data_IF_433163464542
#
_entry.id   IF_433163464542
#
_cell.length_a   1.000
_cell.length_b   1.000
_cell.length_c   1.000
_cell.angle_alpha   90.00
_cell.angle_beta   90.00
_cell.angle_gamma   90.00
#
_symmetry.space_group_name_H-M   'P 1'
#
loop_
_entity.id
_entity.type
_entity.pdbx_description
1 polymer ?
#
# COMPACT_ATOMS: atom_id res chain seq x y z
N UNK A 1 -13.80 -15.72 22.75
CA UNK A 1 -13.40 -14.57 21.68
C UNK A 1 -12.04 -15.08 21.26
N UNK A 2 -12.06 -15.53 20.42
CA UNK A 2 -10.62 -15.76 19.82
C UNK A 2 -9.99 -14.79 19.05
N UNK A 3 -9.13 -14.00 20.07
CA UNK A 3 -8.23 -13.03 19.10
C UNK A 3 -7.58 -13.57 17.73
N UNK A 4 -7.77 -13.73 16.74
CA UNK A 4 -7.31 -13.63 15.51
C UNK A 4 -5.75 -13.10 15.59
N UNK A 5 -5.16 -13.22 15.74
CA UNK A 5 -3.49 -12.19 15.17
C UNK A 5 -2.89 -12.47 13.87
N UNK A 6 -3.63 -11.97 12.99
CA UNK A 6 -3.64 -11.93 11.48
C UNK A 6 -1.99 -11.32 11.97
N UNK A 7 -1.25 -12.18 11.94
CA UNK A 7 -0.18 -11.90 11.37
C UNK A 7 0.54 -12.04 10.30
N UNK A 8 0.61 -10.30 9.57
CA UNK A 8 1.06 -9.72 8.43
C UNK A 8 2.54 -10.40 8.01
N UNK A 9 2.61 -10.86 6.95
CA UNK A 9 4.28 -10.94 6.51
C UNK A 9 4.92 -9.99 5.86
N UNK A 10 6.04 -9.49 5.93
CA UNK A 10 6.87 -8.88 6.00
C UNK A 10 8.00 -8.96 4.60
N UNK A 11 7.87 -8.50 3.30
CA UNK A 11 8.58 -9.23 1.81
C UNK A 11 9.66 -7.80 2.12
N UNK A 12 10.54 -8.36 2.01
CA UNK A 12 11.84 -7.50 1.74
C UNK A 12 11.90 -7.84 0.25
N UNK A 13 12.27 -6.41 -0.40
CA UNK A 13 12.28 -6.62 -1.94
C UNK A 13 13.56 -6.89 -2.49
N UNK A 14 14.22 -5.89 -1.61
CA UNK A 14 16.15 -5.88 -1.78
C UNK A 14 16.57 -7.37 -1.78
N UNK A 15 16.42 -8.40 -1.46
CA UNK A 15 16.39 -9.63 -1.37
C UNK A 15 15.87 -10.89 -2.25
N UNK A 16 14.81 -10.08 -2.96
CA UNK A 16 14.48 -11.26 -4.32
C UNK A 16 15.55 -11.75 -5.35
N UNK A 17 15.57 -13.00 -5.69
CA UNK A 17 14.56 -14.09 -5.18
C UNK A 17 14.67 -14.48 -3.97
N UNK A 18 15.10 -14.50 -2.91
CA UNK A 18 15.11 -15.11 -1.44
C UNK A 18 13.90 -15.30 -1.05
N UNK A 19 13.08 -14.20 -0.91
CA UNK A 19 11.65 -13.88 -0.26
C UNK A 19 10.78 -14.37 -1.35
N UNK A 20 10.83 -15.23 -2.37
CA UNK A 20 9.78 -15.28 -3.50
C UNK A 20 8.92 -16.33 -2.79
N UNK A 21 9.43 -17.39 -2.11
CA UNK A 21 8.97 -18.32 -1.49
C UNK A 21 7.78 -17.63 -0.23
N UNK A 22 8.30 -16.88 0.56
CA UNK A 22 7.22 -15.73 1.40
C UNK A 22 6.30 -15.15 0.88
N UNK A 23 6.48 -14.30 -0.52
CA UNK A 23 5.74 -13.67 -1.12
C UNK A 23 4.65 -14.58 -1.70
N UNK A 24 5.20 -15.78 -2.48
CA UNK A 24 4.00 -16.66 -2.19
C UNK A 24 3.05 -17.26 -1.38
N UNK A 25 3.45 -17.81 -0.21
CA UNK A 25 3.07 -18.10 0.68
C UNK A 25 1.88 -17.05 0.91
N UNK A 26 2.19 -15.77 1.57
CA UNK A 26 1.64 -14.86 1.41
C UNK A 26 0.04 -14.37 0.58
N UNK A 27 0.18 -14.80 -0.35
CA UNK A 27 -0.95 -14.49 -1.76
C UNK A 27 -1.16 -15.93 -1.84
N UNK A 28 -1.17 -16.87 -1.45
CA UNK A 28 -1.90 -17.78 -1.86
C UNK A 28 -3.16 -18.19 -0.42
N UNK A 29 -3.83 -19.28 -0.52
CA UNK A 29 -5.12 -19.56 0.21
C UNK A 29 -4.51 -19.74 1.61
N UNK A 30 -3.71 -20.19 2.19
CA UNK A 30 -2.58 -20.26 3.24
C UNK A 30 -2.41 -19.26 3.68
N UNK A 31 -2.00 -18.32 3.29
CA UNK A 31 -1.70 -16.92 3.81
C UNK A 31 -2.78 -15.82 3.84
N UNK A 32 -2.58 -14.47 4.53
CA UNK A 32 -3.82 -14.09 4.76
C UNK A 32 -4.25 -12.62 3.45
N UNK A 33 -3.53 -13.28 1.89
CA UNK A 33 -3.74 -12.78 0.90
C UNK A 33 -3.41 -10.92 1.46
N UNK A 34 -2.23 -10.69 1.95
CA UNK A 34 -1.91 -9.10 2.06
C UNK A 34 -0.29 -9.38 3.43
N UNK A 35 0.13 -8.61 2.40
CA UNK A 35 1.98 -8.40 3.24
C UNK A 35 2.61 -7.08 2.90
N UNK A 36 3.09 -6.88 3.80
CA UNK A 36 3.75 -5.68 4.10
C UNK A 36 5.16 -5.82 2.70
N UNK A 37 5.65 -4.50 2.25
CA UNK A 37 6.84 -4.44 1.43
C UNK A 37 7.51 -3.49 2.48
N UNK A 38 8.95 -4.06 2.42
CA UNK A 38 10.31 -3.32 2.54
C UNK A 38 11.05 -2.86 1.69
N UNK A 39 12.16 -2.40 1.73
CA UNK A 39 13.25 -2.17 1.11
C UNK A 39 13.04 -2.28 -0.37
N UNK A 40 11.68 -1.59 -0.89
CA UNK A 40 11.33 -0.89 -1.91
C UNK A 40 11.94 -0.27 -3.12
N UNK A 41 12.94 0.48 -2.93
CA UNK A 41 13.58 1.41 -3.90
C UNK A 41 13.24 2.48 -3.64
N UNK A 42 11.81 2.98 -3.35
CA UNK A 42 11.00 4.33 -3.68
C UNK A 42 11.48 5.35 -2.23
N UNK A 43 12.17 6.32 -2.77
CA UNK A 43 12.56 6.99 -2.09
C UNK A 43 11.81 7.65 -0.96
N UNK A 44 12.34 8.10 0.70
CA UNK A 44 11.63 8.35 1.77
C UNK A 44 11.56 9.94 1.36
N UNK A 45 11.96 11.11 0.51
CA UNK A 45 11.86 11.95 0.03
C UNK A 45 10.79 12.16 -0.52
N UNK A 46 10.23 11.26 -1.73
CA UNK A 46 9.51 11.14 -2.34
C UNK A 46 8.37 10.82 -2.20
N UNK A 47 8.18 9.98 -1.20
CA UNK A 47 7.20 9.44 -0.25
C UNK A 47 6.58 10.63 0.45
N UNK A 48 7.22 11.15 1.24
CA UNK A 48 6.92 13.01 1.82
C UNK A 48 6.66 13.86 1.50
N UNK A 49 6.93 14.17 -0.31
CA UNK A 49 6.65 15.10 -1.05
C UNK A 49 4.96 14.63 -1.21
N UNK A 50 4.33 13.24 -1.41
CA UNK A 50 3.23 12.72 -1.95
C UNK A 50 2.61 12.71 -1.17
N UNK A 51 2.94 12.74 0.27
CA UNK A 51 2.35 12.90 1.38
C UNK A 51 1.52 14.63 1.60
N UNK A 52 2.26 14.97 1.60
CA UNK A 52 2.54 17.21 1.78
C UNK A 52 1.52 17.33 0.54
N UNK A 53 1.72 16.87 -0.87
CA UNK A 53 0.98 16.89 -1.74
C UNK A 53 -0.60 16.61 -1.82
N UNK A 54 -1.04 15.74 -0.89
CA UNK A 54 -2.01 14.58 -0.88
C UNK A 54 -2.90 15.42 -0.03
N UNK A 55 -2.30 16.09 1.12
CA UNK A 55 -2.59 16.56 2.19
C UNK A 55 -3.39 18.34 1.76
N UNK A 56 -2.17 18.60 0.68
CA UNK A 56 -2.65 20.11 0.62
C UNK A 56 -4.25 19.97 -0.33
N UNK A 57 -4.11 19.16 -1.15
CA UNK A 57 -5.21 18.20 -2.11
C UNK A 57 -6.62 18.05 -1.49
N UNK A 58 -6.28 17.19 -0.23
CA UNK A 58 -7.40 17.00 0.76
C UNK A 58 -8.23 18.27 1.24
N UNK A 59 -7.80 19.52 1.71
CA UNK A 59 -7.63 21.07 2.07
C UNK A 59 -8.43 21.79 1.00
N UNK A 60 -7.94 21.22 0.13
CA UNK A 60 -8.55 22.46 -0.86
C UNK A 60 -10.48 22.31 -0.76
N UNK A 61 -11.17 22.91 -1.03
CA UNK A 61 -12.47 23.35 -1.05
C UNK A 61 -13.31 21.78 -1.51
N UNK A 62 -14.18 21.61 -1.41
CA UNK A 62 -15.16 20.05 -1.96
C UNK A 62 -15.30 20.83 -3.40
N UNK A 63 -15.84 21.71 -3.98
CA UNK A 63 -16.10 22.71 -5.22
C UNK A 63 -15.02 22.13 -6.23
N UNK A 64 -13.78 22.29 -5.40
CA UNK A 64 -12.22 22.10 -6.27
C UNK A 64 -12.00 20.79 -6.34
N UNK A 65 -12.58 19.68 -5.73
CA UNK A 65 -12.68 18.45 -5.89
C UNK A 65 -13.48 18.24 -6.22
N UNK A 66 -14.75 18.35 -6.53
CA UNK A 66 -15.40 18.21 -7.43
C UNK A 66 -15.18 18.14 -8.73
N UNK A 67 -14.35 18.87 -9.12
CA UNK A 67 -14.07 19.11 -10.54
C UNK A 67 -13.38 17.61 -11.30
N UNK A 68 -12.70 17.28 -10.42
CA UNK A 68 -12.03 15.57 -10.36
C UNK A 68 -12.82 14.82 -9.93
N UNK A 69 -14.32 14.30 -9.99
CA UNK A 69 -14.99 13.52 -10.22
C UNK A 69 -14.56 12.47 -11.00
N UNK A 70 -14.63 11.66 -10.84
CA UNK A 70 -14.78 10.30 -12.28
C UNK A 70 -16.27 10.49 -12.54
N UNK A 71 -16.42 10.88 -13.94
CA UNK A 71 -17.74 10.72 -14.78
C UNK A 71 -17.92 9.31 -15.24
N UNK A 72 -16.98 8.59 -15.82
CA UNK A 72 -17.10 7.70 -16.53
C UNK A 72 -17.65 6.21 -15.34
N UNK A 73 -18.93 6.28 -16.23
CA UNK A 73 -20.03 4.79 -15.60
C UNK A 73 -18.97 3.65 -15.78
N UNK A 74 -19.46 3.10 -14.54
CA UNK A 74 -18.93 1.43 -14.16
C UNK A 74 -19.73 0.79 -15.10
#
# INVERSE_FOLDING_TARGET
>A
MASDTCSISIVDLSKLPAEQAKLRTAVTETGPGCFRVVNHGVPMALREEMKTTEAYLLHLLPEVKHRNMDTTPG
#
